data_IF_910365188622
#
_entry.id   IF_910365188622
#
_cell.length_a   1.000
_cell.length_b   1.000
_cell.length_c   1.000
_cell.angle_alpha   90.00
_cell.angle_beta   90.00
_cell.angle_gamma   90.00
#
_symmetry.space_group_name_H-M   'P 1'
#
loop_
_entity.id
_entity.type
_entity.pdbx_description
1 polymer ?
#
# COMPACT_ATOMS: atom_id res chain seq x y z
N UNK A 1 -2.38 8.31 17.66
CA UNK A 1 -3.07 7.64 19.00
C UNK A 1 -2.75 6.09 18.64
N UNK A 2 -2.70 5.27 19.44
CA UNK A 2 -2.72 3.86 19.49
C UNK A 2 -4.00 3.75 19.25
N UNK A 3 -4.65 2.81 18.99
CA UNK A 3 -5.39 2.22 18.59
C UNK A 3 -5.49 0.47 18.70
N UNK A 4 -4.53 -0.23 19.22
CA UNK A 4 -4.34 -1.58 19.24
C UNK A 4 -5.81 -1.96 20.33
N UNK A 5 -6.08 -3.43 19.86
CA UNK A 5 -7.37 -4.24 20.33
C UNK A 5 -8.84 -3.55 19.44
N UNK A 6 -8.83 -2.22 19.12
CA UNK A 6 -9.80 -2.06 18.16
C UNK A 6 -10.15 -2.91 16.95
N UNK A 7 -11.48 -2.88 16.44
CA UNK A 7 -11.87 -2.54 15.06
C UNK A 7 -12.37 -1.90 14.25
N UNK A 8 -12.39 -1.71 13.13
CA UNK A 8 -12.82 -1.52 12.48
C UNK A 8 -13.29 -1.60 11.27
N UNK A 9 -15.20 -1.14 10.93
CA UNK A 9 -16.18 -1.59 10.19
C UNK A 9 -16.28 -0.49 8.88
N UNK A 10 -16.41 -0.93 7.74
CA UNK A 10 -16.81 -0.04 6.77
C UNK A 10 -18.00 -0.35 5.70
N UNK A 11 -18.93 -0.08 5.34
CA UNK A 11 -20.11 -0.40 4.37
C UNK A 11 -19.12 -0.02 2.83
N UNK A 12 -18.92 -1.02 2.40
CA UNK A 12 -18.40 -0.68 0.96
C UNK A 12 -18.91 -1.48 -0.03
N UNK A 13 -18.74 -0.96 -1.24
CA UNK A 13 -19.51 -1.69 -2.75
C UNK A 13 -18.32 -3.02 -2.67
N UNK A 14 -19.03 -4.14 -3.06
CA UNK A 14 -18.14 -5.46 -3.30
C UNK A 14 -17.44 -5.03 -4.85
N UNK A 15 -16.05 -6.12 -4.86
CA UNK A 15 -15.54 -5.42 -5.62
C UNK A 15 -15.46 -7.37 -6.81
N UNK A 16 -15.15 -7.55 -7.60
CA UNK A 16 -14.46 -8.90 -7.89
C UNK A 16 -13.01 -7.93 -8.32
N UNK A 17 -12.01 -8.97 -8.42
CA UNK A 17 -11.19 -8.90 -8.88
C UNK A 17 -10.55 -10.26 -10.06
N UNK A 18 -11.71 -10.99 -10.61
CA UNK A 18 -11.26 -12.15 -10.96
C UNK A 18 -10.98 -12.09 -12.13
N UNK A 19 -9.71 -13.09 -12.59
CA UNK A 19 -9.01 -12.90 -13.64
C UNK A 19 -8.44 -12.08 -14.19
N UNK A 20 -7.94 -11.52 -13.07
CA UNK A 20 -6.90 -10.36 -12.94
C UNK A 20 -8.00 -8.67 -13.19
N UNK A 21 -9.39 -9.28 -13.59
CA UNK A 21 -9.61 -7.38 -13.94
C UNK A 21 -10.49 -6.86 -12.57
N UNK A 22 -9.96 -5.32 -12.58
CA UNK A 22 -10.67 -5.21 -11.13
C UNK A 22 -12.05 -4.61 -11.44
N UNK A 23 -13.26 -4.47 -10.80
CA UNK A 23 -14.40 -4.02 -10.81
C UNK A 23 -15.33 -3.50 -9.62
N UNK A 24 -15.79 -2.47 -9.14
CA UNK A 24 -16.99 -2.54 -8.64
C UNK A 24 -18.13 -3.53 -8.76
N UNK A 25 -19.11 -3.40 -7.58
CA UNK A 25 -20.18 -4.09 -8.11
C UNK A 25 -21.32 -3.41 -7.33
N UNK A 26 -22.31 -3.39 -8.05
CA UNK A 26 -23.43 -2.69 -7.30
C UNK A 26 -23.92 -3.29 -5.91
N UNK A 27 -23.27 -4.55 -5.38
CA UNK A 27 -23.75 -4.87 -4.11
C UNK A 27 -22.94 -3.97 -2.75
N UNK A 28 -23.50 -3.85 -2.07
CA UNK A 28 -23.04 -3.25 -0.87
C UNK A 28 -22.56 -4.52 0.89
N UNK A 29 -22.03 -4.00 1.23
CA UNK A 29 -21.61 -5.08 2.38
C UNK A 29 -20.77 -4.20 3.23
N UNK A 30 -20.74 -4.98 4.73
CA UNK A 30 -20.28 -4.42 5.68
C UNK A 30 -18.87 -5.15 5.54
N UNK A 31 -17.93 -4.89 5.88
CA UNK A 31 -16.52 -5.86 6.31
C UNK A 31 -16.04 -5.04 7.73
N UNK A 32 -15.55 -6.08 8.52
CA UNK A 32 -14.95 -5.67 9.59
C UNK A 32 -13.21 -6.43 9.41
N UNK A 33 -12.64 -5.12 10.00
CA UNK A 33 -11.04 -5.41 10.17
C UNK A 33 -10.58 -5.37 11.58
N UNK A 34 -10.05 -6.44 12.15
CA UNK A 34 -9.09 -6.63 13.15
C UNK A 34 -7.98 -5.71 13.30
N UNK A 35 -7.43 -5.97 14.42
CA UNK A 35 -5.26 -5.69 14.41
C UNK A 35 -5.42 -4.34 13.98
N UNK A 36 -5.94 -3.30 14.32
CA UNK A 36 -6.09 -1.74 14.07
C UNK A 36 -3.90 -1.79 15.06
N UNK A 37 -3.61 -0.47 15.01
CA UNK A 37 -1.94 -0.24 15.30
C UNK A 37 -2.26 1.16 15.95
N UNK A 38 -3.11 1.68 14.85
CA UNK A 38 -2.82 3.34 14.99
C UNK A 38 -3.90 3.92 14.33
N UNK A 39 -4.56 5.15 15.12
CA UNK A 39 -5.69 6.15 14.34
C UNK A 39 -4.88 7.70 14.51
N UNK A 40 -5.29 8.32 13.51
CA UNK A 40 -4.57 9.22 13.24
C UNK A 40 -5.43 10.20 12.50
N UNK A 41 -5.58 11.44 12.93
CA UNK A 41 -6.45 12.60 12.28
C UNK A 41 -5.87 14.18 11.82
N UNK A 42 -5.98 13.81 10.47
CA UNK A 42 -4.81 14.81 9.63
C UNK A 42 -5.84 15.85 8.68
N UNK A 43 -5.65 17.08 8.76
CA UNK A 43 -6.23 17.80 7.66
C UNK A 43 -5.51 17.81 6.36
N UNK A 44 -6.22 18.30 5.46
CA UNK A 44 -5.56 18.28 3.83
C UNK A 44 -5.83 19.53 3.42
N UNK A 45 -5.03 20.05 2.58
CA UNK A 45 -4.45 21.44 2.32
C UNK A 45 -6.02 22.43 1.60
N UNK A 46 -7.04 21.14 1.19
CA UNK A 46 -8.44 22.24 0.77
C UNK A 46 -9.15 21.97 2.13
N UNK A 47 -8.39 22.16 3.21
CA UNK A 47 -9.41 21.61 4.49
C UNK A 47 -10.29 20.96 5.08
N UNK A 48 -10.19 19.65 3.94
CA UNK A 48 -11.18 18.67 4.42
C UNK A 48 -10.51 17.50 5.74
N UNK A 49 -10.92 16.62 6.45
CA UNK A 49 -10.36 16.22 7.64
C UNK A 49 -10.20 14.58 7.40
N UNK A 50 -9.36 14.05 7.24
CA UNK A 50 -8.82 12.59 7.40
C UNK A 50 -8.68 12.05 8.55
N UNK A 51 -9.55 10.88 8.60
CA UNK A 51 -8.52 9.75 9.56
C UNK A 51 -7.54 8.87 8.81
N UNK A 52 -6.77 8.47 9.40
CA UNK A 52 -5.96 7.53 8.93
C UNK A 52 -5.82 6.35 9.53
N UNK A 53 -6.11 5.51 9.36
CA UNK A 53 -6.29 4.17 10.04
C UNK A 53 -4.84 3.29 9.62
N UNK A 54 -4.15 2.52 10.42
CA UNK A 54 -3.28 1.55 10.42
C UNK A 54 -3.14 0.40 10.98
N UNK A 55 -3.04 -1.02 10.48
CA UNK A 55 -3.15 -2.44 10.76
C UNK A 55 -2.15 -2.63 10.14
N UNK A 56 -1.64 -4.11 11.17
CA UNK A 56 -0.87 -4.72 10.69
C UNK A 56 -1.48 -6.02 10.56
N UNK A 57 -0.53 -7.16 9.89
CA UNK A 57 -0.73 -8.60 9.11
C UNK A 57 0.55 -9.50 10.31
N UNK A 58 0.52 -9.88 10.38
CA UNK A 58 1.51 -11.27 10.37
C UNK A 58 1.82 -12.08 9.19
N UNK A 59 2.29 -12.30 8.49
CA UNK A 59 2.80 -13.36 7.55
C UNK A 59 3.96 -14.22 7.56
N UNK A 60 3.83 -15.24 6.91
CA UNK A 60 5.09 -16.36 6.59
C UNK A 60 4.80 -16.15 5.30
N UNK A 61 6.11 -15.90 4.44
CA UNK A 61 6.04 -15.70 3.31
C UNK A 61 7.38 -16.31 2.58
N UNK A 62 7.71 -17.19 1.80
CA UNK A 62 8.53 -17.91 0.87
C UNK A 62 9.06 -17.06 -0.36
N UNK A 63 8.40 -16.19 -0.89
CA UNK A 63 8.31 -15.33 -2.02
C UNK A 63 8.81 -13.93 -1.47
N UNK A 64 8.00 -13.06 -0.56
CA UNK A 64 8.37 -11.86 -0.01
C UNK A 64 9.91 -11.56 -0.37
N UNK A 65 10.48 -12.31 0.32
CA UNK A 65 11.92 -12.00 0.04
C UNK A 65 13.23 -12.74 -0.65
N UNK A 66 13.00 -12.71 -2.22
CA UNK A 66 13.87 -13.16 -3.20
C UNK A 66 15.27 -13.30 -3.15
N UNK A 67 15.55 -12.93 -2.10
CA UNK A 67 17.11 -12.71 -1.38
C UNK A 67 17.82 -13.56 -0.57
N UNK A 68 16.48 -13.74 0.07
CA UNK A 68 16.88 -14.60 1.11
C UNK A 68 17.02 -16.44 0.69
N UNK A 69 16.52 -16.56 -0.90
CA UNK A 69 16.24 -18.50 -1.36
C UNK A 69 14.91 -18.83 -0.83
N UNK A 70 14.46 -19.59 -1.81
CA UNK A 70 13.22 -20.63 -1.61
C UNK A 70 13.11 -21.48 -0.52
N UNK A 71 14.15 -21.87 0.45
CA UNK A 71 14.30 -23.17 1.21
C UNK A 71 13.19 -22.60 2.36
N UNK A 72 13.78 -21.07 2.71
CA UNK A 72 13.77 -21.03 4.19
C UNK A 72 12.05 -20.15 4.21
N UNK A 73 10.76 -20.35 4.94
CA UNK A 73 9.94 -19.49 5.00
C UNK A 73 10.16 -18.38 5.97
N UNK A 74 9.91 -17.29 5.78
CA UNK A 74 10.27 -15.95 6.68
C UNK A 74 9.20 -15.66 7.06
N UNK A 75 8.62 -14.59 8.41
CA UNK A 75 7.76 -14.66 8.99
C UNK A 75 7.99 -13.19 8.92
N UNK A 76 7.01 -12.10 8.74
CA UNK A 76 6.99 -10.68 8.26
C UNK A 76 5.55 -10.28 8.59
N UNK A 77 5.70 -9.01 8.79
CA UNK A 77 4.76 -8.02 8.94
C UNK A 77 4.24 -7.74 7.56
N UNK A 78 3.36 -7.30 7.12
CA UNK A 78 2.45 -6.87 6.22
C UNK A 78 2.03 -5.60 6.98
N UNK A 79 2.05 -4.50 6.49
CA UNK A 79 1.08 -2.96 6.97
C UNK A 79 0.18 -2.32 5.96
N UNK A 80 -0.55 -1.96 6.90
CA UNK A 80 -1.75 -1.23 5.75
C UNK A 80 -2.06 -0.28 6.53
N UNK A 81 -2.36 0.98 5.46
CA UNK A 81 -3.11 1.93 5.71
C UNK A 81 -4.66 2.21 4.89
N UNK A 82 -5.69 2.75 5.10
CA UNK A 82 -6.62 3.60 4.83
C UNK A 82 -7.18 4.72 5.41
N UNK A 83 -7.25 5.69 4.34
CA UNK A 83 -7.82 7.37 4.42
C UNK A 83 -9.08 7.32 4.66
N UNK A 84 -9.92 7.87 5.24
CA UNK A 84 -11.05 8.55 5.34
C UNK A 84 -11.49 9.77 5.57
N UNK A 85 -12.04 10.17 4.65
CA UNK A 85 -13.22 11.57 4.96
C UNK A 85 -13.79 11.87 5.70
N UNK A 86 -13.73 12.81 6.81
CA UNK A 86 -14.64 12.80 8.07
C UNK A 86 -15.09 14.40 7.52
N UNK A 87 -16.50 14.57 7.25
CA UNK A 87 -17.11 15.44 6.98
C UNK A 87 -17.26 16.22 8.21
N UNK A 88 -18.42 15.55 9.49
CA UNK A 88 -18.44 16.56 10.45
C UNK A 88 -18.51 15.51 11.64
N UNK A 89 -19.19 14.51 11.73
CA UNK A 89 -20.13 13.18 12.45
C UNK A 89 -19.13 12.17 13.13
N UNK A 90 -19.10 12.70 14.41
CA UNK A 90 -18.39 11.57 15.03
C UNK A 90 -19.13 10.94 16.09
N UNK A 91 -19.97 9.85 16.35
CA UNK A 91 -21.08 9.40 17.09
C UNK A 91 -20.25 9.65 18.26
N UNK A 92 -21.60 9.21 19.16
CA UNK A 92 -21.12 9.05 20.57
C UNK A 92 -20.80 7.26 20.79
N UNK A 93 -20.50 6.59 21.64
CA UNK A 93 -20.36 5.48 21.90
C UNK A 93 -21.60 5.00 22.37
N UNK A 94 -22.01 3.46 21.56
CA UNK A 94 -23.23 3.18 21.67
C UNK A 94 -22.85 2.11 21.76
N UNK A 95 -23.98 0.88 22.38
CA UNK A 95 -24.02 -0.45 22.66
C UNK A 95 -25.04 -1.43 22.20
N UNK A 96 -24.72 -2.42 21.39
CA UNK A 96 -25.26 -3.39 20.67
C UNK A 96 -24.66 -4.67 20.69
N UNK A 97 -25.09 -5.44 20.01
CA UNK A 97 -24.90 -6.92 20.04
C UNK A 97 -24.42 -7.03 18.42
N UNK A 98 -23.19 -7.97 18.48
CA UNK A 98 -23.31 -7.69 16.50
C UNK A 98 -22.36 -9.01 16.58
N UNK A 99 -22.43 -9.37 15.09
CA UNK A 99 -21.39 -10.82 14.76
C UNK A 99 -20.44 -9.69 13.66
N UNK A 100 -19.36 -10.20 13.95
CA UNK A 100 -18.34 -9.51 13.11
C UNK A 100 -18.26 -11.08 11.95
N UNK A 101 -18.13 -10.51 10.54
CA UNK A 101 -17.82 -11.32 9.12
C UNK A 101 -15.97 -11.39 9.06
N UNK A 102 -15.33 -11.88 9.63
CA UNK A 102 -14.01 -11.89 9.16
C UNK A 102 -13.16 -13.20 7.83
N UNK A 103 -12.80 -12.76 6.93
CA UNK A 103 -12.42 -13.60 6.10
C UNK A 103 -11.10 -14.24 6.31
N UNK A 104 -10.85 -15.20 6.37
CA UNK A 104 -9.58 -16.04 6.49
C UNK A 104 -8.85 -16.41 5.33
N UNK A 105 -7.85 -15.28 5.26
CA UNK A 105 -7.49 -15.47 3.53
C UNK A 105 -6.77 -17.08 3.73
N UNK A 106 -6.14 -17.39 4.77
CA UNK A 106 -5.29 -18.78 4.80
C UNK A 106 -6.60 -20.08 4.57
N UNK A 107 -7.58 -19.99 4.97
CA UNK A 107 -8.31 -20.88 4.78
C UNK A 107 -9.64 -20.81 3.24
N UNK A 108 -9.32 -19.32 2.82
CA UNK A 108 -10.26 -18.82 2.11
C UNK A 108 -11.85 -19.15 2.22
N UNK A 109 -11.99 -19.02 3.60
CA UNK A 109 -13.41 -19.05 4.02
C UNK A 109 -13.72 -18.11 4.84
N UNK A 110 -14.85 -17.57 5.21
CA UNK A 110 -15.86 -16.92 6.13
C UNK A 110 -15.93 -17.37 7.65
N UNK A 111 -15.43 -16.64 8.24
CA UNK A 111 -15.75 -16.78 10.12
C UNK A 111 -16.97 -15.63 10.62
N UNK A 112 -17.43 -16.24 11.24
CA UNK A 112 -18.65 -15.43 12.14
C UNK A 112 -18.06 -15.47 13.33
N UNK A 113 -17.71 -14.12 14.38
CA UNK A 113 -17.41 -14.19 15.32
C UNK A 113 -18.75 -13.25 16.09
N UNK A 114 -18.82 -14.11 17.17
CA UNK A 114 -20.30 -13.90 17.67
C UNK A 114 -21.50 -14.42 17.47
N UNK A 115 -22.81 -13.70 17.78
CA UNK A 115 -23.11 -12.26 18.45
C UNK A 115 -22.91 -11.98 19.74
N UNK A 116 -21.79 -10.72 19.97
CA UNK A 116 -21.47 -10.59 21.00
C UNK A 116 -22.09 -9.27 21.91
N UNK A 117 -21.78 -8.77 23.13
CA UNK A 117 -22.02 -7.39 22.96
C UNK A 117 -20.50 -6.41 22.45
N UNK A 118 -20.57 -5.28 21.91
CA UNK A 118 -19.47 -4.60 21.63
C UNK A 118 -20.07 -3.21 21.36
N UNK A 119 -19.02 -2.38 22.23
CA UNK A 119 -19.09 -0.45 22.21
C UNK A 119 -18.50 -0.44 20.63
N UNK A 120 -19.09 0.55 20.31
CA UNK A 120 -18.90 1.11 19.10
C UNK A 120 -19.45 2.77 18.56
N UNK A 121 -18.54 3.08 17.70
CA UNK A 121 -19.25 4.77 17.32
C UNK A 121 -18.91 4.99 16.44
N UNK A 122 -19.54 5.59 15.47
CA UNK A 122 -19.52 6.07 13.93
C UNK A 122 -18.81 7.28 13.97
N UNK A 123 -18.09 6.95 12.27
CA UNK A 123 -17.05 8.11 12.11
C UNK A 123 -18.01 7.93 10.42
N UNK A 124 -18.77 9.43 10.37
CA UNK A 124 -19.66 9.60 8.94
C UNK A 124 -20.42 8.20 8.94
N UNK A 125 -20.89 8.15 8.15
CA UNK A 125 -22.46 7.27 7.45
C UNK A 125 -22.11 5.98 7.22
N UNK A 126 -20.85 5.53 7.09
CA UNK A 126 -20.37 4.15 6.59
C UNK A 126 -19.45 3.51 7.48
N UNK A 127 -18.51 4.13 8.03
CA UNK A 127 -17.82 3.62 8.80
C UNK A 127 -17.89 3.74 10.43
N UNK A 128 -17.42 2.58 11.22
CA UNK A 128 -16.91 2.29 12.57
C UNK A 128 -16.12 2.21 12.94
N UNK A 129 -15.86 2.51 14.33
CA UNK A 129 -14.33 2.28 15.16
C UNK A 129 -15.54 1.35 16.29
N UNK A 130 -14.87 -0.03 16.78
CA UNK A 130 -15.42 -1.03 17.48
C UNK A 130 -14.66 -1.62 18.26
N UNK A 131 -14.96 -1.93 19.68
CA UNK A 131 -14.16 -3.40 20.59
C UNK A 131 -15.69 -4.17 20.79
N UNK A 132 -14.86 -5.21 21.06
CA UNK A 132 -16.05 -6.43 22.31
C UNK A 132 -15.96 -5.63 23.67
N UNK A 133 -17.07 -5.66 24.45
CA UNK A 133 -17.64 -4.87 25.98
C UNK A 133 -16.88 -5.97 27.00
N UNK A 134 -16.85 -7.09 26.50
CA UNK A 134 -16.00 -7.97 27.56
C UNK A 134 -13.92 -7.95 27.43
N UNK A 135 -13.70 -7.14 26.17
CA UNK A 135 -12.65 -6.98 25.77
C UNK A 135 -11.78 -5.65 26.60
N UNK A 136 -10.75 -5.83 27.29
CA UNK A 136 -9.88 -4.94 27.78
C UNK A 136 -10.55 -4.00 29.12
N UNK A 137 -11.37 -4.34 30.16
CA UNK A 137 -11.98 -3.35 31.30
C UNK A 137 -11.18 -4.21 32.50
N UNK A 138 -10.35 -3.90 32.97
CA UNK A 138 -9.83 -4.00 34.29
C UNK A 138 -10.15 -3.66 35.28
N UNK A 139 -11.64 -3.28 35.19
CA UNK A 139 -12.70 -3.19 36.47
C UNK A 139 -13.78 -2.25 36.37
N UNK A 140 -14.26 -1.57 35.53
CA UNK A 140 -15.15 -0.73 35.43
C UNK A 140 -16.18 -1.32 34.54
N UNK A 141 -16.11 -1.98 33.37
CA UNK A 141 -17.54 -2.11 32.43
C UNK A 141 -17.44 -1.09 31.51
N UNK A 142 -17.46 0.31 31.54
CA UNK A 142 -17.59 1.00 30.88
C UNK A 142 -16.96 1.46 29.52
N UNK A 143 -17.36 1.94 28.55
CA UNK A 143 -16.73 2.13 27.25
C UNK A 143 -15.55 3.32 27.35
N UNK A 144 -15.94 4.48 28.42
CA UNK A 144 -15.30 5.36 28.57
C UNK A 144 -13.93 5.04 29.05
N UNK A 145 -13.98 4.26 29.66
CA UNK A 145 -12.42 3.70 30.54
C UNK A 145 -12.01 2.29 29.40
N UNK A 146 -12.06 2.67 28.55
CA UNK A 146 -11.53 1.53 27.89
C UNK A 146 -11.21 2.10 26.33
N UNK A 147 -10.17 1.24 25.72
CA UNK A 147 -9.68 2.11 24.28
C UNK A 147 -10.15 2.58 23.44
N UNK A 148 -11.83 2.20 23.18
CA UNK A 148 -13.02 2.74 22.67
C UNK A 148 -12.94 4.11 22.91
N UNK A 149 -13.03 4.49 24.11
CA UNK A 149 -13.12 5.54 24.90
C UNK A 149 -12.05 6.33 24.59
N UNK A 150 -10.72 6.01 24.72
CA UNK A 150 -9.58 7.10 24.80
C UNK A 150 -9.41 7.77 22.75
N UNK A 151 -9.84 6.62 22.21
CA UNK A 151 -9.47 6.88 20.41
C UNK A 151 -11.16 7.60 20.68
N UNK A 152 -12.57 7.72 20.62
CA UNK A 152 -13.40 8.75 20.44
C UNK A 152 -12.98 9.48 21.28
N UNK A 153 -12.46 10.11 22.30
CA UNK A 153 -12.19 10.84 23.05
C UNK A 153 -11.18 11.97 21.90
N UNK A 154 -10.18 11.36 21.97
CA UNK A 154 -8.90 11.89 21.33
C UNK A 154 -9.79 12.37 19.82
N UNK A 155 -10.44 11.41 18.77
CA UNK A 155 -10.85 12.47 17.57
C UNK A 155 -11.45 13.37 18.27
N UNK A 156 -12.42 13.19 18.85
CA UNK A 156 -13.79 14.09 19.01
C UNK A 156 -12.93 15.73 19.40
N UNK A 157 -11.74 15.06 20.63
CA UNK A 157 -11.11 17.20 21.37
C UNK A 157 -10.41 17.33 19.79
N UNK A 158 -9.65 16.74 18.96
CA UNK A 158 -8.93 16.61 18.06
C UNK A 158 -9.93 17.27 16.59
N UNK A 159 -10.78 16.49 16.07
CA UNK A 159 -12.06 17.38 15.39
C UNK A 159 -12.37 18.18 15.95
N UNK A 160 -12.63 18.95 16.90
CA UNK A 160 -13.04 20.09 17.97
C UNK A 160 -12.09 21.25 17.95
N UNK A 161 -10.81 20.91 17.70
CA UNK A 161 -9.09 21.85 18.15
C UNK A 161 -9.69 22.53 16.54
N UNK A 162 -9.49 24.19 16.99
CA UNK A 162 -8.88 25.06 15.79
C UNK A 162 -7.39 24.12 15.21
N UNK A 163 -6.35 24.00 16.09
CA UNK A 163 -5.21 24.14 16.51
C UNK A 163 -4.88 22.35 15.53
N UNK A 164 -5.66 21.95 14.95
CA UNK A 164 -5.65 21.10 13.82
C UNK A 164 -4.54 21.60 12.59
N UNK A 165 -3.66 21.73 12.70
CA UNK A 165 -2.63 21.85 12.11
C UNK A 165 -2.37 21.08 10.48
N UNK A 166 -3.12 22.26 9.13
CA UNK A 166 -2.39 21.36 8.18
C UNK A 166 -1.45 20.56 8.18
N UNK A 167 -1.31 19.26 8.28
CA UNK A 167 -0.55 18.41 8.21
C UNK A 167 -0.35 17.42 6.71
N UNK A 168 0.84 17.84 5.86
CA UNK A 168 0.55 16.94 4.76
C UNK A 168 1.78 15.40 5.26
N UNK A 169 2.68 15.69 6.58
CA UNK A 169 3.44 14.77 7.17
C UNK A 169 2.49 13.77 7.64
N UNK A 170 2.56 12.19 7.56
CA UNK A 170 1.91 10.97 8.17
C UNK A 170 3.11 10.37 9.34
N UNK A 171 2.60 10.43 10.26
CA UNK A 171 3.13 9.66 11.32
C UNK A 171 2.95 8.38 10.87
N UNK A 172 4.32 7.42 10.70
CA UNK A 172 4.24 6.20 10.79
C UNK A 172 4.24 5.31 11.66
N UNK A 173 4.73 5.49 12.86
CA UNK A 173 5.57 5.12 14.15
C UNK A 173 6.59 4.05 14.37
N UNK A 174 7.37 4.25 13.03
CA UNK A 174 8.60 3.33 13.09
C UNK A 174 9.82 4.14 13.03
N UNK A 175 11.05 3.57 12.93
CA UNK A 175 12.15 4.63 12.95
C UNK A 175 12.49 5.31 12.07
N UNK A 176 12.79 6.41 12.37
CA UNK A 176 13.20 7.51 11.54
C UNK A 176 14.57 7.47 10.62
N UNK A 177 14.74 7.64 9.24
CA UNK A 177 15.66 7.56 8.48
C UNK A 177 16.14 9.14 8.10
N UNK A 178 17.31 8.99 7.57
CA UNK A 178 17.68 10.33 7.53
C UNK A 178 17.90 10.05 5.60
N UNK A 179 17.93 9.21 4.79
CA UNK A 179 17.80 8.87 3.78
C UNK A 179 16.62 9.56 3.07
N UNK A 180 16.62 9.88 1.76
CA UNK A 180 15.49 10.59 0.84
C UNK A 180 15.07 9.02 0.34
N UNK A 181 14.06 8.50 0.97
CA UNK A 181 13.26 7.11 0.78
C UNK A 181 11.64 7.67 0.14
N UNK A 182 11.04 7.03 -0.74
CA UNK A 182 9.73 7.13 -0.82
C UNK A 182 9.17 6.18 -0.02
N UNK A 183 7.82 6.43 0.77
CA UNK A 183 6.68 5.34 0.96
C UNK A 183 5.51 5.07 -0.13
N UNK A 184 5.60 3.84 -0.65
CA UNK A 184 4.82 3.49 -1.42
C UNK A 184 3.49 3.05 -0.82
N UNK A 185 2.18 3.52 -1.16
CA UNK A 185 1.38 2.72 -1.11
C UNK A 185 0.61 2.07 -2.42
N UNK A 186 0.33 0.86 -2.26
CA UNK A 186 -0.58 0.07 -3.48
C UNK A 186 -2.06 -0.64 -2.66
N UNK A 187 -3.26 -0.36 -3.31
CA UNK A 187 -4.19 -1.07 -3.20
C UNK A 187 -4.30 -2.57 -2.95
N UNK A 188 -4.57 -2.70 -1.47
CA UNK A 188 -4.49 -4.48 -0.92
C UNK A 188 -5.97 -5.32 -1.76
N UNK A 189 -5.36 -5.28 -2.70
CA UNK A 189 -6.91 -6.13 -3.88
C UNK A 189 -6.19 -7.58 -3.83
N UNK A 190 -6.54 -8.75 -3.09
CA UNK A 190 -5.81 -10.14 -2.82
C UNK A 190 -6.33 -10.80 -4.41
N UNK A 191 -7.45 -10.50 -4.81
CA UNK A 191 -7.61 -11.18 -6.22
C UNK A 191 -6.15 -10.75 -7.32
N UNK A 192 -5.79 -9.46 -7.55
CA UNK A 192 -4.72 -8.54 -8.67
C UNK A 192 -3.12 -9.79 -8.34
N UNK A 193 -3.12 -10.18 -7.49
CA UNK A 193 -2.05 -10.76 -6.72
C UNK A 193 -0.09 -9.97 -7.52
N UNK A 194 -1.09 -8.39 -7.85
CA UNK A 194 0.61 -7.99 -8.22
C UNK A 194 1.23 -6.86 -7.95
N UNK A 195 1.29 -7.28 -6.57
CA UNK A 195 2.46 -6.32 -5.44
C UNK A 195 3.71 -6.71 -5.57
N UNK A 196 3.99 -5.11 -4.96
CA UNK A 196 5.74 -4.80 -4.94
C UNK A 196 6.02 -6.02 -4.22
N UNK A 197 7.68 -6.35 -5.02
CA UNK A 197 8.06 -7.75 -4.44
C UNK A 197 9.61 -6.82 -4.09
N UNK A 198 9.91 -6.21 -4.52
CA UNK A 198 11.57 -5.10 -4.44
C UNK A 198 10.98 -3.83 -4.53
N UNK A 199 11.76 -2.79 -3.49
CA UNK A 199 12.02 -1.43 -3.79
C UNK A 199 13.46 -1.50 -4.10
N UNK A 200 13.99 -0.56 -5.27
CA UNK A 200 15.71 -0.15 -5.08
C UNK A 200 15.34 1.22 -5.85
N UNK A 201 16.32 1.94 -4.70
CA UNK A 201 16.36 3.39 -4.42
C UNK A 201 17.45 3.75 -4.60
N UNK A 202 18.21 4.19 -5.75
CA UNK A 202 19.74 4.38 -6.45
C UNK A 202 19.35 6.01 -6.40
N UNK A 203 20.15 6.98 -5.38
CA UNK A 203 20.77 8.55 -6.01
C UNK A 203 22.08 8.55 -6.95
N UNK A 204 21.34 9.18 -7.59
CA UNK A 204 22.06 9.64 -9.45
C UNK A 204 23.25 10.28 -8.42
N UNK A 205 24.81 10.44 -9.11
CA UNK A 205 25.65 11.03 -8.90
C UNK A 205 25.07 12.92 -8.99
N UNK A 206 25.47 13.75 -8.13
CA UNK A 206 24.93 15.43 -8.81
C UNK A 206 25.25 15.76 -9.76
N UNK A 207 24.53 16.05 -10.27
CA UNK A 207 24.94 16.71 -12.14
C UNK A 207 24.00 18.39 -11.71
N UNK A 208 24.71 18.95 -12.56
CA UNK A 208 23.58 20.26 -12.36
C UNK A 208 22.79 21.20 -11.00
N UNK A 209 23.25 20.68 -9.71
CA UNK A 209 23.09 21.17 -8.37
C UNK A 209 21.85 19.74 -8.00
N UNK A 210 20.83 19.25 -8.81
CA UNK A 210 20.15 18.67 -8.37
C UNK A 210 20.07 16.89 -8.27
N UNK A 211 19.67 16.61 -6.63
CA UNK A 211 19.69 15.44 -5.94
C UNK A 211 18.86 14.54 -6.76
N UNK A 212 19.04 13.46 -7.82
CA UNK A 212 17.96 13.03 -7.96
C UNK A 212 17.54 11.65 -7.55
N UNK A 213 16.87 11.22 -6.63
CA UNK A 213 16.65 9.48 -6.39
C UNK A 213 16.17 8.86 -7.59
N UNK A 214 16.84 7.88 -8.40
CA UNK A 214 15.78 6.76 -9.49
C UNK A 214 15.15 5.53 -8.48
N UNK A 215 13.80 5.72 -8.12
CA UNK A 215 13.25 4.50 -7.85
C UNK A 215 12.58 3.26 -8.54
N UNK A 216 13.12 2.11 -8.54
CA UNK A 216 12.79 1.18 -9.11
C UNK A 216 11.71 0.52 -8.57
N UNK A 217 10.42 -0.15 -9.05
CA UNK A 217 9.43 -1.19 -8.16
C UNK A 217 9.66 -2.44 -8.94
N UNK A 218 9.73 -3.27 -8.19
CA UNK A 218 9.55 -4.78 -9.34
C UNK A 218 8.30 -5.38 -8.69
N UNK A 219 7.61 -5.64 -9.43
CA UNK A 219 5.82 -6.05 -9.46
C UNK A 219 5.85 -7.74 -9.68
N UNK A 220 5.54 -8.74 -8.64
CA UNK A 220 5.37 -9.94 -8.59
C UNK A 220 4.49 -10.15 -10.03
N UNK A 221 4.07 -9.47 -11.05
CA UNK A 221 2.79 -10.16 -11.62
C UNK A 221 3.16 -9.09 -12.82
N UNK A 222 2.29 -8.80 -13.89
CA UNK A 222 1.70 -7.70 -15.24
C UNK A 222 1.03 -8.44 -15.69
N UNK A 223 -0.65 -9.03 -15.51
CA UNK A 223 -0.94 -9.17 -16.08
C UNK A 223 -1.69 -7.97 -16.76
N UNK A 224 -1.92 -7.84 -18.13
CA UNK A 224 -2.42 -7.42 -19.18
C UNK A 224 -3.86 -7.77 -19.35
N UNK A 225 -5.07 -6.95 -19.10
CA UNK A 225 -6.29 -7.66 -18.73
C UNK A 225 -7.20 -7.97 -19.93
N UNK A 226 -7.22 -6.74 -21.29
CA UNK A 226 -8.26 -7.29 -22.42
C UNK A 226 -8.17 -8.11 -23.34
N UNK A 227 -6.80 -8.95 -23.27
CA UNK A 227 -6.55 -9.66 -24.26
C UNK A 227 -5.52 -11.21 -23.44
N UNK A 228 -5.87 -12.13 -23.25
CA UNK A 228 -5.91 -13.10 -22.60
C UNK A 228 -5.00 -14.23 -23.50
N UNK A 229 -5.26 -14.12 -25.36
CA UNK A 229 -3.72 -14.77 -25.97
C UNK A 229 -2.97 -13.69 -25.95
N UNK A 230 -2.95 -12.37 -25.69
CA UNK A 230 -1.80 -11.60 -26.17
C UNK A 230 -1.08 -11.81 -24.77
N UNK A 231 -1.34 -11.98 -23.69
CA UNK A 231 -0.61 -12.18 -22.32
C UNK A 231 0.68 -12.91 -22.38
N UNK A 232 0.35 -14.33 -23.67
CA UNK A 232 1.68 -15.35 -23.52
C UNK A 232 2.31 -14.83 -24.60
N UNK A 233 1.65 -13.75 -25.51
CA UNK A 233 2.59 -13.55 -26.58
C UNK A 233 3.65 -12.54 -26.04
N UNK A 234 2.82 -11.65 -25.38
CA UNK A 234 3.23 -10.41 -24.65
C UNK A 234 4.65 -10.60 -23.54
N UNK A 235 4.29 -12.00 -22.99
CA UNK A 235 5.72 -12.41 -21.78
C UNK A 235 6.27 -12.68 -22.64
N UNK A 236 6.00 -13.33 -23.74
CA UNK A 236 7.30 -13.83 -24.94
C UNK A 236 7.62 -12.49 -25.63
N UNK A 237 6.77 -11.93 -25.78
CA UNK A 237 7.58 -10.61 -26.34
C UNK A 237 8.38 -9.51 -25.38
N UNK A 238 8.64 -9.82 -24.31
CA UNK A 238 8.93 -8.67 -22.97
C UNK A 238 10.36 -9.74 -22.65
N UNK A 239 9.89 -11.14 -22.54
CA UNK A 239 10.96 -12.11 -22.60
C UNK A 239 11.89 -11.48 -23.86
N UNK A 240 11.92 -11.73 -24.75
CA UNK A 240 12.50 -11.75 -26.38
C UNK A 240 12.91 -10.02 -26.72
N UNK A 241 12.37 -9.14 -26.08
CA UNK A 241 12.78 -8.21 -26.49
C UNK A 241 13.66 -7.19 -25.19
N UNK A 242 13.09 -7.83 -24.22
CA UNK A 242 13.51 -6.96 -22.52
C UNK A 242 14.38 -8.07 -21.82
N UNK A 243 14.44 -9.38 -22.30
CA UNK A 243 15.49 -10.59 -21.11
C UNK A 243 14.53 -10.25 -19.99
N UNK A 244 12.74 -10.04 -19.93
CA UNK A 244 12.76 -10.19 -18.50
C UNK A 244 11.36 -10.51 -18.00
N UNK A 245 10.47 -11.56 -16.97
CA UNK A 245 9.17 -11.91 -17.04
C UNK A 245 8.59 -11.25 -15.83
N UNK A 246 8.93 -10.35 -15.16
CA UNK A 246 8.53 -9.15 -13.92
C UNK A 246 8.12 -7.89 -14.38
N UNK A 247 7.25 -7.23 -14.00
CA UNK A 247 6.51 -5.74 -14.55
C UNK A 247 8.07 -5.07 -12.87
N UNK A 248 8.58 -3.74 -13.99
CA UNK A 248 9.58 -3.18 -13.35
C UNK A 248 9.36 -1.69 -13.81
N UNK A 249 8.73 -1.14 -12.86
CA UNK A 249 8.54 0.57 -13.27
C UNK A 249 9.41 1.18 -12.10
N UNK A 250 9.72 2.41 -13.00
CA UNK A 250 10.46 3.72 -12.51
C UNK A 250 10.00 5.11 -12.19
N UNK A 251 10.54 5.40 -10.77
CA UNK A 251 9.95 6.89 -11.11
C UNK A 251 11.32 7.62 -10.38
N UNK A 252 11.44 9.43 -10.50
CA UNK A 252 12.65 9.57 -10.09
C UNK A 252 12.11 10.83 -9.07
N UNK A 253 12.39 10.73 -7.46
CA UNK A 253 12.31 11.92 -6.65
C UNK A 253 13.12 12.88 -7.08
N UNK A 254 13.47 14.05 -6.92
CA UNK A 254 13.92 15.16 -6.72
C UNK A 254 13.94 15.95 -5.31
N UNK A 255 15.01 16.02 -4.64
CA UNK A 255 15.14 16.24 -3.30
C UNK A 255 16.41 17.23 -3.14
N UNK A 256 16.34 18.41 -2.03
CA UNK A 256 17.00 19.83 -2.20
C UNK A 256 18.04 19.34 -1.48
N UNK A 257 19.28 19.33 -2.02
CA UNK A 257 21.10 19.36 -2.04
C UNK A 257 21.40 19.41 -0.50
N UNK A 258 21.08 20.39 0.10
CA UNK A 258 21.18 21.02 1.49
C UNK A 258 20.63 20.00 2.58
N UNK A 259 19.33 20.05 2.48
CA UNK A 259 18.90 19.25 3.69
C UNK A 259 17.75 17.91 3.49
N UNK A 260 18.43 17.41 2.04
CA UNK A 260 17.45 16.24 1.63
C UNK A 260 15.99 16.26 1.36
N UNK A 261 15.58 17.15 1.52
CA UNK A 261 13.66 17.52 1.07
C UNK A 261 13.37 17.05 0.09
N UNK A 262 12.82 16.31 -0.25
CA UNK A 262 11.63 15.47 -1.31
C UNK A 262 11.09 16.90 -1.44
N UNK A 263 11.08 17.65 -2.98
CA UNK A 263 10.19 18.55 -3.09
C UNK A 263 9.51 18.26 -4.58
N UNK A 264 9.93 17.49 -5.39
CA UNK A 264 9.45 16.31 -7.19
C UNK A 264 9.24 15.25 -7.07
N UNK A 265 8.66 15.04 -8.32
CA UNK A 265 8.17 13.74 -8.90
C UNK A 265 8.30 13.73 -10.07
N UNK A 266 9.06 12.58 -10.85
CA UNK A 266 9.08 12.41 -11.86
C UNK A 266 7.96 11.19 -12.30
N UNK A 267 7.17 11.09 -12.69
CA UNK A 267 6.26 9.94 -13.40
C UNK A 267 6.39 9.44 -15.08
N UNK A 268 7.49 9.55 -15.67
CA UNK A 268 7.71 9.36 -17.19
C UNK A 268 7.31 8.32 -17.37
N UNK A 269 6.09 8.26 -18.03
CA UNK A 269 4.98 7.07 -19.27
C UNK A 269 4.23 5.97 -17.90
N UNK A 270 4.55 6.77 -16.67
CA UNK A 270 3.71 6.09 -15.82
C UNK A 270 3.00 6.78 -15.06
N UNK A 271 2.79 7.92 -15.07
CA UNK A 271 1.84 8.82 -14.61
C UNK A 271 0.44 8.18 -14.35
N UNK A 272 -0.49 8.25 -13.42
CA UNK A 272 -2.11 7.51 -13.19
C UNK A 272 -2.66 9.38 -13.68
N UNK A 273 -2.62 10.40 -13.15
CA UNK A 273 -3.68 11.33 -12.87
C UNK A 273 -4.55 10.72 -11.89
N UNK A 274 -6.03 10.97 -12.89
CA UNK A 274 -7.14 10.66 -12.09
C UNK A 274 -7.49 9.47 -12.41
N UNK A 275 -7.13 8.71 -12.58
CA UNK A 275 -6.88 7.28 -13.24
C UNK A 275 -7.22 6.13 -11.92
N UNK A 276 -8.21 5.47 -11.74
CA UNK A 276 -7.95 4.70 -10.85
C UNK A 276 -7.89 3.07 -11.19
N UNK A 277 -8.25 2.19 -10.05
CA UNK A 277 -7.75 0.42 -10.47
C UNK A 277 -8.72 -0.02 -11.58
N UNK A 278 -9.61 0.37 -12.03
CA UNK A 278 -10.68 0.27 -13.16
C UNK A 278 -9.70 -0.22 -14.47
N UNK A 279 -9.09 1.18 -14.24
CA UNK A 279 -8.20 1.36 -15.47
C UNK A 279 -6.63 0.72 -15.98
N UNK A 280 -6.56 0.27 -16.89
CA UNK A 280 -5.62 -0.99 -17.25
C UNK A 280 -4.43 -0.80 -18.44
N UNK A 281 -4.32 0.36 -19.05
CA UNK A 281 -3.46 0.74 -20.04
C UNK A 281 -3.30 2.34 -20.01
N UNK A 282 -3.24 2.98 -18.46
CA UNK A 282 -2.81 4.24 -18.48
C UNK A 282 -1.04 4.55 -18.56
N UNK A 283 -0.98 5.67 -19.53
CA UNK A 283 0.79 5.91 -19.35
C UNK A 283 0.85 7.27 -19.55
N UNK A 284 0.39 8.74 -18.49
CA UNK A 284 0.45 9.50 -18.31
C UNK A 284 2.37 10.00 -18.46
N UNK A 285 2.38 11.69 -18.48
CA UNK A 285 3.89 12.10 -18.58
C UNK A 285 4.49 11.15 -19.57
N UNK A 286 4.37 11.28 -20.97
CA UNK A 286 4.52 10.58 -21.93
C UNK A 286 6.15 11.17 -22.19
N UNK A 287 6.43 12.11 -22.05
CA UNK A 287 8.20 12.21 -21.95
C UNK A 287 9.04 13.31 -20.44
N UNK A 288 9.57 12.98 -20.71
CA UNK A 288 10.40 12.94 -19.22
C UNK A 288 11.22 14.84 -18.77
N UNK A 289 10.91 15.39 -20.05
CA UNK A 289 11.34 16.47 -19.84
C UNK A 289 10.15 17.84 -18.87
N UNK A 290 8.87 16.77 -19.25
CA UNK A 290 7.67 17.81 -18.44
C UNK A 290 8.07 17.84 -16.88
N UNK A 291 7.82 19.23 -16.51
CA UNK A 291 7.77 19.85 -15.06
C UNK A 291 7.58 18.82 -13.98
N UNK A 292 8.10 18.80 -12.82
CA UNK A 292 8.05 17.64 -11.91
C UNK A 292 6.40 17.93 -10.81
N UNK A 293 6.00 17.00 -10.85
CA UNK A 293 4.90 16.96 -10.30
C UNK A 293 5.46 17.34 -8.35
N UNK A 294 4.53 18.28 -8.12
CA UNK A 294 4.85 18.71 -6.63
C UNK A 294 4.52 17.54 -5.84
N UNK A 295 5.20 17.15 -4.72
CA UNK A 295 5.34 15.86 -3.44
C UNK A 295 3.68 16.52 -2.76
N UNK A 296 2.51 15.73 -2.65
CA UNK A 296 1.61 16.17 -1.67
C UNK A 296 1.69 15.82 -0.07
N UNK A 297 2.63 14.78 -0.34
CA UNK A 297 2.19 13.90 1.12
C UNK A 297 3.57 13.37 1.75
N UNK A 298 4.00 13.11 2.32
CA UNK A 298 5.21 12.98 3.01
C UNK A 298 4.90 12.47 4.35
N UNK A 299 6.16 11.37 4.51
CA UNK A 299 6.24 9.97 5.96
C UNK A 299 7.11 10.55 6.87
N UNK A 300 6.76 10.88 8.03
CA UNK A 300 7.90 10.94 9.00
C UNK A 300 8.89 12.03 9.12
N UNK A 301 8.56 12.89 7.89
CA UNK A 301 9.56 14.23 7.51
C UNK A 301 9.37 14.37 5.76
N UNK A 302 9.57 15.45 5.65
CA UNK A 302 9.71 16.09 3.85
C UNK A 302 11.17 15.32 3.28
N UNK A 303 11.76 14.36 3.94
CA UNK A 303 12.76 13.63 3.19
C UNK A 303 11.85 12.26 2.35
N UNK A 304 10.87 12.06 3.12
CA UNK A 304 10.00 10.53 2.49
C UNK A 304 8.71 10.62 1.95
N UNK A 305 8.64 11.02 0.56
CA UNK A 305 7.30 11.67 -0.05
C UNK A 305 6.41 9.79 0.00
N UNK A 306 5.73 10.47 -0.16
CA UNK A 306 4.53 9.14 -0.37
C UNK A 306 3.75 9.38 -1.73
N UNK A 307 4.06 7.84 -2.56
CA UNK A 307 3.36 7.69 -3.97
C UNK A 307 2.36 6.67 -3.71
N UNK A 308 1.57 6.66 -4.51
CA UNK A 308 0.10 6.13 -4.71
C UNK A 308 0.42 5.22 -5.96
N UNK A 309 0.10 3.49 -6.15
CA UNK A 309 0.03 3.17 -7.00
C UNK A 309 -1.45 3.13 -7.38
N UNK A 310 -1.74 3.76 -8.00
CA UNK A 310 -3.53 4.05 -8.56
C UNK A 310 -3.88 2.92 -9.78
N UNK A 311 -3.07 2.53 -10.67
CA UNK A 311 -4.13 1.50 -11.41
C UNK A 311 -3.46 0.01 -11.59
N UNK A 312 -4.51 -0.69 -12.56
CA UNK A 312 -3.88 -1.92 -12.48
C UNK A 312 -2.66 -2.22 -12.99
N UNK A 313 -2.16 -1.25 -13.80
CA UNK A 313 -1.00 -1.62 -14.96
C UNK A 313 0.32 -0.48 -14.13
N UNK A 314 -0.15 -0.70 -12.87
CA UNK A 314 0.91 0.46 -11.92
C UNK A 314 1.38 1.76 -12.04
N UNK A 315 0.30 2.54 -13.18
CA UNK A 315 0.13 4.03 -12.96
C UNK A 315 0.29 4.38 -11.37
N UNK A 316 1.31 5.86 -11.70
CA UNK A 316 1.53 6.31 -10.04
C UNK A 316 1.22 7.91 -9.86
N UNK A 317 0.65 8.06 -8.64
CA UNK A 317 0.82 9.44 -8.81
C UNK A 317 1.34 10.14 -7.29
N UNK A 318 1.13 11.51 -6.92
CA UNK A 318 1.83 11.94 -5.70
C UNK A 318 -0.28 12.03 -5.24
N UNK A 319 -1.09 11.42 -5.53
CA UNK A 319 -2.32 11.14 -4.86
C UNK A 319 -2.90 10.48 -4.58
N UNK A 320 -4.03 9.95 -4.01
CA UNK A 320 -4.79 8.36 -3.99
C UNK A 320 -6.13 8.31 -4.90
N UNK A 321 -6.41 7.64 -5.79
CA UNK A 321 -7.25 7.72 -6.45
C UNK A 321 -8.46 6.39 -6.35
N UNK A 322 -8.03 5.85 -4.87
CA UNK A 322 -8.42 4.44 -5.09
C UNK A 322 -9.13 4.60 -3.08
N UNK A 323 -9.47 6.01 -2.50
CA UNK A 323 -9.70 6.19 -1.16
C UNK A 323 -10.36 4.88 -0.65
N UNK A 324 -11.03 4.78 -0.69
CA UNK A 324 -11.86 3.12 -0.60
C UNK A 324 -11.20 1.41 -0.37
N UNK A 325 -10.08 1.77 -0.87
CA UNK A 325 -9.29 0.56 -0.41
C UNK A 325 -8.17 0.98 0.12
N UNK A 326 -8.19 -0.43 1.81
CA UNK A 326 -6.87 -0.48 2.11
C UNK A 326 -5.66 -0.68 1.48
N UNK A 327 -4.96 0.08 1.56
CA UNK A 327 -3.44 -0.03 0.62
C UNK A 327 -2.15 -0.73 1.55
N UNK A 328 -1.37 -1.64 0.61
CA UNK A 328 -0.45 -1.78 1.31
C UNK A 328 0.98 -0.96 1.53
N UNK A 329 1.27 -0.44 2.56
CA UNK A 329 1.98 0.40 3.19
C UNK A 329 3.69 -0.67 2.88
N UNK A 330 4.70 0.33 2.23
CA UNK A 330 5.61 -0.17 1.93
C UNK A 330 6.77 1.00 2.28
N UNK A 331 7.58 0.42 3.21
CA UNK A 331 8.76 1.37 4.08
C UNK A 331 9.82 1.18 3.85
N UNK A 332 10.96 1.41 2.88
CA UNK A 332 12.08 0.72 2.11
C UNK A 332 12.98 0.72 3.84
N UNK A 333 12.84 0.86 4.52
CA UNK A 333 13.92 0.90 5.94
C UNK A 333 13.71 0.47 6.90
N UNK A 334 12.27 -0.13 7.41
CA UNK A 334 11.84 -1.18 8.18
C UNK A 334 12.82 -2.62 7.85
N UNK A 335 13.22 -2.95 8.89
CA UNK A 335 13.69 -4.65 8.39
C UNK A 335 12.81 -5.78 8.52
N UNK A 336 11.71 -5.41 9.22
CA UNK A 336 10.62 -6.78 9.58
C UNK A 336 9.62 -6.38 7.75
N UNK A 337 10.12 -6.96 6.97
CA UNK A 337 9.28 -6.68 5.58
C UNK A 337 9.12 -7.71 5.17
N UNK A 338 8.25 -7.78 4.01
CA UNK A 338 7.63 -8.98 2.71
C UNK A 338 8.07 -8.63 1.77
N UNK A 339 9.31 -7.78 1.48
CA UNK A 339 9.88 -7.37 0.42
C UNK A 339 11.20 -7.26 0.63
N UNK A 340 11.86 -6.97 -0.97
CA UNK A 340 13.29 -6.87 -0.87
C UNK A 340 13.64 -4.67 -0.96
N UNK A 341 14.69 -3.88 0.14
CA UNK A 341 15.08 -3.05 -0.76
C UNK A 341 16.20 -2.85 -0.21
N UNK A 342 16.60 -2.56 -1.55
CA UNK A 342 18.25 -2.09 -1.62
C UNK A 342 18.40 -0.60 -2.22
N UNK A 343 19.81 -0.39 -3.03
CA UNK A 343 19.91 0.80 -3.38
C UNK A 343 20.58 0.44 -5.01
N UNK A 344 19.85 -0.32 -5.77
CA UNK A 344 20.71 -0.56 -6.77
C UNK A 344 19.98 0.51 -7.95
N UNK A 345 20.47 0.92 -8.78
CA UNK A 345 19.84 1.78 -9.74
C UNK A 345 19.04 0.81 -11.11
N UNK A 346 18.33 1.41 -11.89
CA UNK A 346 18.17 0.71 -12.94
C UNK A 346 18.38 -0.30 -13.84
N UNK A 347 19.72 -0.15 -14.10
CA UNK A 347 20.58 -0.91 -14.95
C UNK A 347 20.69 -2.17 -14.76
N UNK A 348 21.49 -2.01 -12.72
CA UNK A 348 21.82 -3.29 -12.64
C UNK A 348 20.49 -3.84 -11.68
N UNK A 349 19.53 -3.71 -11.83
CA UNK A 349 17.94 -4.24 -11.50
C UNK A 349 18.14 -5.26 -12.87
N UNK A 350 18.46 -4.44 -14.13
CA UNK A 350 17.61 -4.85 -15.49
C UNK A 350 18.98 -5.90 -15.74
N UNK A 351 19.96 -5.96 -14.84
CA UNK A 351 21.26 -6.53 -15.44
C UNK A 351 20.76 -8.07 -14.55
N UNK A 352 20.54 -8.29 -13.25
CA UNK A 352 20.14 -9.85 -12.57
C UNK A 352 18.95 -9.87 -12.98
N UNK A 353 18.05 -9.59 -13.56
CA UNK A 353 16.99 -10.39 -14.69
C UNK A 353 17.36 -10.45 -15.61
N UNK A 354 18.18 -10.02 -16.48
CA UNK A 354 18.39 -10.66 -17.81
C UNK A 354 19.38 -11.76 -17.52
N UNK A 355 20.22 -12.35 -16.77
CA UNK A 355 21.15 -13.05 -16.39
C UNK A 355 20.66 -14.63 -16.13
N UNK A 356 19.43 -14.52 -15.17
CA UNK A 356 18.53 -15.65 -15.12
C UNK A 356 18.06 -16.57 -16.56
N UNK A 357 18.02 -15.21 -17.15
CA UNK A 357 17.10 -16.23 -18.70
C UNK A 357 18.32 -17.53 -19.59
N UNK A 358 19.38 -16.45 -19.59
CA UNK A 358 20.36 -17.53 -19.62
C UNK A 358 20.86 -18.17 -19.07
N UNK A 359 20.72 -18.26 -17.58
CA UNK A 359 20.53 -19.70 -16.86
C UNK A 359 19.44 -20.89 -17.23
N UNK A 360 18.00 -20.22 -17.45
CA UNK A 360 17.21 -21.01 -17.59
C UNK A 360 17.08 -21.72 -18.92
N UNK A 361 17.92 -21.16 -19.94
CA UNK A 361 17.65 -21.17 -21.44
C UNK A 361 19.14 -22.28 -21.36
N UNK A 362 19.70 -22.01 -20.99
CA UNK A 362 21.12 -23.11 -20.52
C UNK A 362 20.28 -24.37 -20.12
N UNK A 363 20.24 -24.57 -19.35
CA UNK A 363 18.99 -25.66 -18.62
C UNK A 363 18.45 -26.26 -19.40
N UNK A 364 17.18 -25.35 -20.05
CA UNK A 364 16.62 -26.05 -21.50
C UNK A 364 17.20 -26.65 -22.77
N UNK A 365 17.99 -26.02 -22.88
CA UNK A 365 18.72 -26.45 -23.97
C UNK A 365 19.63 -27.87 -23.57
N UNK A 366 20.05 -28.15 -22.79
CA UNK A 366 20.64 -28.95 -21.73
C UNK A 366 20.01 -30.46 -21.46
N UNK A 367 18.20 -29.85 -21.46
CA UNK A 367 17.49 -30.76 -21.30
C UNK A 367 17.34 -31.25 -22.50
N UNK A 368 17.18 -30.78 -23.48
CA UNK A 368 16.59 -30.54 -24.84
C UNK A 368 17.49 -31.71 -25.63
N UNK A 369 18.99 -31.25 -25.22
CA UNK A 369 20.38 -32.02 -26.03
C UNK A 369 20.17 -34.08 -25.09
N UNK A 370 19.96 -34.04 -23.91
CA UNK A 370 19.80 -35.27 -23.07
C UNK A 370 18.72 -35.69 -23.66
N UNK A 371 17.44 -35.25 -24.13
CA UNK A 371 16.58 -35.70 -24.77
C UNK A 371 16.65 -36.80 -26.08
N UNK A 372 17.63 -35.69 -26.76
CA UNK A 372 17.76 -36.39 -28.24
C UNK A 372 18.93 -37.40 -28.24
N UNK A 373 19.62 -37.97 -27.52
CA UNK A 373 20.55 -39.06 -27.01
C UNK A 373 19.75 -39.82 -25.86
#
# INVERSE_FOLDING_TARGET
MDAEGLWFSKIEREYSADLGEFRWTDEQRTWDWRRLTTVELVRTKDGSKKLILRRKGEIKTRYGRPDLGREEAVDASLRYMLGIDIDHNVGDIETDYYTAKVFDHSKNTWSLIGPKKRWSFSIGDEGWLWQWADEGTEGTGRPEDAKIGEVNKYIKERFSSKDLIYTNIFDLAVEKNDECFPVIYQPAVDGMKNFIREIHCWTKPDEDGKRELEVTLIFNNEELRKHKILNKIYENLRLAKYGRLKDVESFVVLADLGDGNANGLRFTKIYSGDNNLEEDTIHGDPKPDLPPHRVRYYADGYRHPIIFVNTSNHAMAEHDTNPDLWKWEYVPWIADRPFVSDKKSRDEVNMLYRNLLERTLAAFTKRLVGLLE
#
